data_IF_734729594394
#
_entry.id   IF_734729594394
#
_cell.length_a   1.000
_cell.length_b   1.000
_cell.length_c   1.000
_cell.angle_alpha   90.00
_cell.angle_beta   90.00
_cell.angle_gamma   90.00
#
_symmetry.space_group_name_H-M   'P 1'
#
loop_
_entity.id
_entity.type
_entity.pdbx_description
1 polymer ?
#
# COMPACT_ATOMS: atom_id res chain seq x y z
N UNK A 1 28.79 -0.21 -52.27
CA UNK A 1 28.68 0.29 -50.71
C UNK A 1 29.12 -0.68 -50.11
N UNK A 2 29.77 -0.24 -48.72
CA UNK A 2 30.29 -0.68 -47.44
C UNK A 2 29.12 -1.03 -46.69
N UNK A 3 29.01 -2.43 -45.87
CA UNK A 3 27.99 -2.61 -44.78
C UNK A 3 28.47 -2.27 -43.54
N UNK A 4 27.94 -0.60 -43.43
CA UNK A 4 28.13 -0.34 -41.94
C UNK A 4 27.63 -0.93 -41.35
N UNK A 5 28.38 -1.81 -40.08
CA UNK A 5 27.98 -2.36 -38.99
C UNK A 5 27.26 -1.99 -37.83
N UNK A 6 26.61 -2.11 -37.37
CA UNK A 6 25.27 -1.38 -36.49
C UNK A 6 26.13 -1.73 -35.32
N UNK A 7 26.18 -0.56 -34.72
CA UNK A 7 26.84 0.01 -33.10
C UNK A 7 26.41 -0.81 -31.93
N UNK A 8 26.89 -1.35 -31.37
CA UNK A 8 26.83 -2.13 -30.33
C UNK A 8 25.57 -1.91 -29.55
N UNK A 9 25.77 -0.46 -29.09
CA UNK A 9 24.47 0.19 -28.57
C UNK A 9 23.18 -0.43 -29.46
N UNK A 10 22.84 -0.58 -30.91
CA UNK A 10 21.62 -0.81 -31.47
C UNK A 10 21.75 -2.03 -31.54
N UNK A 11 23.19 -2.74 -31.33
CA UNK A 11 22.49 -4.57 -31.14
C UNK A 11 22.32 -4.58 -29.82
N UNK A 12 22.66 -4.36 -29.08
CA UNK A 12 21.81 -4.63 -27.70
C UNK A 12 20.37 -4.37 -27.30
N UNK A 13 20.11 -2.58 -27.49
CA UNK A 13 18.47 -2.53 -27.68
C UNK A 13 17.59 -3.47 -28.98
N UNK A 14 19.12 -3.87 -30.25
CA UNK A 14 17.98 -4.86 -30.83
C UNK A 14 17.79 -6.63 -29.74
N UNK A 15 18.07 -6.82 -29.14
CA UNK A 15 18.09 -7.92 -28.64
C UNK A 15 17.02 -7.62 -27.09
N UNK A 16 17.79 -6.26 -26.60
CA UNK A 16 16.39 -6.05 -25.52
C UNK A 16 14.80 -6.63 -25.71
N UNK A 17 14.63 -5.70 -27.26
CA UNK A 17 13.18 -6.04 -27.99
C UNK A 17 12.89 -6.97 -28.24
N UNK A 18 13.94 -8.13 -29.25
CA UNK A 18 13.92 -9.69 -28.98
C UNK A 18 13.47 -10.31 -28.27
N UNK A 19 14.15 -10.68 -27.10
CA UNK A 19 13.74 -11.58 -26.19
C UNK A 19 13.73 -10.50 -24.39
N UNK A 20 12.24 -9.96 -24.53
CA UNK A 20 11.65 -9.28 -23.34
C UNK A 20 11.49 -10.03 -22.53
N UNK A 21 11.10 -11.62 -22.68
CA UNK A 21 10.63 -12.29 -21.31
C UNK A 21 12.18 -13.22 -20.71
N UNK A 22 13.26 -12.77 -21.27
CA UNK A 22 14.59 -12.98 -20.71
C UNK A 22 15.37 -12.01 -19.90
N UNK A 23 15.58 -12.24 -18.81
CA UNK A 23 16.55 -11.64 -17.57
C UNK A 23 17.32 -10.45 -18.07
N UNK A 24 17.41 -9.78 -19.09
CA UNK A 24 18.55 -8.63 -19.80
C UNK A 24 18.36 -7.32 -19.17
N UNK A 25 19.67 -6.47 -18.73
CA UNK A 25 20.01 -5.41 -18.70
C UNK A 25 20.77 -5.06 -19.33
N UNK A 26 20.87 -3.44 -19.65
CA UNK A 26 21.96 -2.71 -20.31
C UNK A 26 22.28 -2.09 -20.19
N UNK A 27 23.93 -0.98 -20.30
CA UNK A 27 24.08 0.21 -19.61
C UNK A 27 24.48 0.74 -21.28
N UNK A 28 23.73 0.41 -22.59
CA UNK A 28 24.27 1.00 -23.34
C UNK A 28 24.76 0.39 -24.08
N UNK A 29 26.07 -0.17 -23.85
CA UNK A 29 26.74 -0.52 -24.75
C UNK A 29 27.22 -2.00 -24.41
N UNK A 30 26.87 -2.52 -23.16
CA UNK A 30 26.93 -4.02 -22.62
C UNK A 30 25.49 -4.51 -23.06
N UNK A 31 25.35 -6.04 -22.73
CA UNK A 31 24.19 -7.08 -22.80
C UNK A 31 24.28 -8.02 -21.52
N UNK A 32 23.57 -7.16 -20.59
CA UNK A 32 24.04 -8.03 -18.96
C UNK A 32 23.14 -8.87 -18.86
N UNK A 33 23.14 -10.25 -18.66
CA UNK A 33 22.42 -11.12 -17.59
C UNK A 33 22.05 -11.21 -16.48
N UNK A 34 21.10 -10.65 -15.54
CA UNK A 34 20.86 -10.77 -14.28
C UNK A 34 20.52 -11.81 -13.49
N UNK A 35 20.12 -13.03 -14.43
CA UNK A 35 19.83 -14.16 -14.16
C UNK A 35 21.32 -14.93 -13.79
N UNK A 36 22.45 -14.89 -14.40
CA UNK A 36 23.59 -15.36 -14.76
C UNK A 36 24.89 -14.33 -14.12
N UNK A 37 24.37 -13.08 -14.06
CA UNK A 37 25.35 -11.92 -13.18
C UNK A 37 26.41 -11.89 -14.15
N UNK A 38 26.47 -11.95 -15.50
CA UNK A 38 27.04 -11.93 -16.53
C UNK A 38 26.75 -11.11 -17.62
N UNK A 39 28.18 -10.71 -18.20
CA UNK A 39 28.51 -10.24 -19.96
C UNK A 39 27.78 -10.77 -20.84
N UNK A 40 26.87 -10.41 -21.36
CA UNK A 40 26.51 -11.59 -22.64
C UNK A 40 27.43 -10.80 -24.00
N UNK A 41 28.44 -11.29 -24.84
CA UNK A 41 28.72 -10.76 -25.85
C UNK A 41 27.18 -11.36 -27.02
N UNK A 42 26.74 -9.70 -27.69
CA UNK A 42 26.24 -9.27 -28.26
C UNK A 42 26.69 -9.10 -29.98
N UNK A 43 27.60 -9.13 -29.98
CA UNK A 43 28.51 -9.30 -31.68
C UNK A 43 27.69 -10.35 -32.33
N UNK A 44 27.50 -11.27 -32.39
CA UNK A 44 26.45 -12.14 -32.64
C UNK A 44 25.28 -12.91 -32.39
N UNK A 45 24.03 -12.80 -32.73
CA UNK A 45 22.53 -13.63 -32.13
C UNK A 45 22.83 -14.55 -32.15
N UNK A 46 23.57 -15.66 -32.54
CA UNK A 46 23.72 -16.70 -32.56
C UNK A 46 24.40 -16.65 -30.57
N UNK A 47 25.34 -15.92 -30.09
CA UNK A 47 25.59 -16.20 -28.98
C UNK A 47 24.58 -15.37 -27.82
N UNK A 48 23.93 -14.86 -28.14
CA UNK A 48 22.91 -14.39 -27.01
C UNK A 48 21.79 -15.87 -26.80
N UNK A 49 21.25 -16.35 -27.87
CA UNK A 49 20.34 -17.63 -28.13
C UNK A 49 21.24 -18.64 -27.09
N UNK A 50 22.69 -18.79 -27.08
CA UNK A 50 23.46 -19.95 -26.92
C UNK A 50 23.14 -19.76 -25.10
N UNK A 51 23.25 -18.42 -25.37
CA UNK A 51 23.24 -17.65 -23.69
C UNK A 51 21.86 -18.39 -22.82
N UNK A 52 21.20 -18.03 -23.63
CA UNK A 52 19.38 -18.14 -23.32
C UNK A 52 19.28 -19.91 -23.41
N UNK A 53 19.97 -20.78 -24.20
CA UNK A 53 19.99 -21.89 -23.80
C UNK A 53 20.66 -22.66 -23.20
N UNK A 54 21.61 -22.05 -22.54
CA UNK A 54 22.69 -22.89 -21.26
C UNK A 54 21.69 -23.09 -20.63
N UNK A 55 22.12 -24.63 -19.74
CA UNK A 55 21.03 -25.12 -18.45
C UNK A 55 21.30 -23.99 -16.93
N UNK A 56 22.79 -23.67 -17.20
CA UNK A 56 22.68 -22.37 -16.07
C UNK A 56 21.86 -21.24 -16.01
N UNK A 57 21.61 -21.04 -17.43
CA UNK A 57 20.92 -20.23 -17.62
C UNK A 57 18.95 -20.25 -17.18
N UNK A 58 18.81 -21.49 -17.51
CA UNK A 58 17.27 -22.06 -17.39
C UNK A 58 17.31 -22.34 -15.63
N UNK A 59 18.03 -22.92 -14.91
CA UNK A 59 17.87 -23.04 -13.94
C UNK A 59 17.62 -21.74 -12.82
N UNK A 60 18.43 -20.71 -12.86
CA UNK A 60 18.79 -19.37 -12.85
C UNK A 60 17.38 -18.51 -13.12
N UNK A 61 16.96 -18.86 -14.18
CA UNK A 61 15.95 -18.00 -14.41
C UNK A 61 14.43 -18.62 -14.12
N UNK A 62 14.62 -19.91 -13.56
CA UNK A 62 13.56 -20.68 -13.24
C UNK A 62 13.58 -20.34 -11.34
N UNK A 63 14.40 -20.34 -10.69
CA UNK A 63 14.73 -20.40 -9.37
C UNK A 63 14.60 -18.67 -8.95
N UNK A 64 14.76 -17.47 -9.91
CA UNK A 64 14.35 -16.04 -9.71
C UNK A 64 12.52 -16.16 -9.71
N UNK A 65 11.95 -17.15 -10.56
CA UNK A 65 10.70 -16.74 -10.34
C UNK A 65 9.96 -17.60 -9.63
N UNK A 66 10.49 -18.45 -8.60
CA UNK A 66 10.01 -18.84 -7.34
C UNK A 66 10.29 -17.58 -6.27
N UNK A 67 11.57 -16.95 -6.58
CA UNK A 67 12.00 -16.52 -5.31
C UNK A 67 11.16 -14.98 -5.41
N UNK A 68 10.99 -14.36 -6.71
CA UNK A 68 9.64 -13.72 -6.87
C UNK A 68 8.36 -14.00 -6.17
N UNK A 69 7.79 -15.15 -6.28
CA UNK A 69 6.86 -15.59 -5.78
C UNK A 69 6.84 -15.39 -4.26
N UNK A 70 8.01 -16.06 -3.49
CA UNK A 70 8.10 -15.65 -2.10
C UNK A 70 8.48 -14.09 -1.63
N UNK A 71 8.64 -13.30 -2.41
CA UNK A 71 9.40 -11.83 -2.08
C UNK A 71 7.92 -10.97 -2.03
N UNK A 72 6.75 -11.49 -2.91
CA UNK A 72 5.78 -10.87 -3.04
C UNK A 72 5.13 -10.20 -1.72
N UNK A 73 5.56 -11.51 -0.88
CA UNK A 73 4.75 -11.64 0.38
C UNK A 73 5.56 -10.56 1.33
N UNK A 74 6.89 -10.34 0.99
CA UNK A 74 7.74 -9.54 1.89
C UNK A 74 7.73 -7.84 1.33
N UNK A 75 7.35 -7.51 0.02
CA UNK A 75 7.60 -6.50 -0.48
C UNK A 75 6.84 -5.68 -1.24
N UNK A 76 5.68 -5.56 -1.05
CA UNK A 76 4.60 -4.31 -1.35
C UNK A 76 4.88 -3.47 -1.04
N UNK A 77 5.22 -2.25 -0.47
CA UNK A 77 4.72 -1.25 -0.42
C UNK A 77 3.73 -0.69 -1.94
N UNK A 78 2.96 -1.26 -1.91
CA UNK A 78 1.70 -0.57 -2.76
C UNK A 78 1.30 0.60 -2.64
N UNK A 79 2.18 1.71 -2.71
CA UNK A 79 1.78 3.25 -1.89
C UNK A 79 0.32 3.72 -2.46
N UNK A 80 -0.57 3.10 -3.30
CA UNK A 80 -1.65 3.62 -3.60
C UNK A 80 -2.56 2.83 -2.95
N UNK A 81 -2.43 3.19 -1.41
CA UNK A 81 -3.88 3.06 -0.36
C UNK A 81 -4.76 2.98 -1.22
N UNK A 82 -5.57 2.24 -1.63
CA UNK A 82 -7.81 1.71 -1.76
C UNK A 82 -7.99 2.69 -1.69
N UNK A 83 -8.46 3.81 -2.46
CA UNK A 83 -9.56 4.82 -2.12
C UNK A 83 -10.91 4.36 -0.93
N UNK A 84 -11.30 2.98 -2.27
CA UNK A 84 -12.64 2.65 -1.56
C UNK A 84 -12.31 2.35 0.17
N UNK A 85 -11.27 1.63 0.41
CA UNK A 85 -10.89 0.96 1.44
C UNK A 85 -10.73 1.94 2.49
N UNK A 86 -10.22 3.05 2.07
CA UNK A 86 -9.54 4.21 2.97
C UNK A 86 -11.51 4.75 3.33
N UNK A 87 -12.17 5.21 2.60
CA UNK A 87 -13.16 5.88 2.46
C UNK A 87 -14.62 5.03 3.47
N UNK A 88 -14.29 3.62 3.06
CA UNK A 88 -14.97 2.26 4.23
C UNK A 88 -14.38 2.68 5.21
N UNK A 89 -13.15 2.63 5.87
CA UNK A 89 -12.52 2.98 7.41
C UNK A 89 -13.11 3.95 7.78
N UNK A 90 -13.05 5.01 7.04
CA UNK A 90 -13.51 6.77 7.45
C UNK A 90 -14.97 6.71 8.11
N UNK A 91 -16.04 5.83 7.02
CA UNK A 91 -17.28 5.59 7.09
C UNK A 91 -17.42 4.84 8.81
N UNK A 92 -17.11 3.40 8.71
CA UNK A 92 -17.05 2.71 9.94
C UNK A 92 -16.48 3.27 11.30
N UNK A 93 -15.73 4.02 10.92
CA UNK A 93 -14.63 4.61 12.23
C UNK A 93 -15.59 6.45 12.82
N UNK A 94 -16.51 7.01 12.11
CA UNK A 94 -17.15 7.77 12.55
C UNK A 94 -18.53 7.71 12.98
N UNK A 95 -18.80 6.21 12.09
CA UNK A 95 -19.97 5.45 12.91
C UNK A 95 -20.10 4.63 14.03
N UNK A 96 -19.03 5.08 14.80
CA UNK A 96 -18.71 4.12 15.52
C UNK A 96 -19.38 2.70 15.64
N UNK A 97 -18.68 2.08 13.91
CA UNK A 97 -19.43 0.91 14.01
C UNK A 97 -17.90 -0.14 14.14
N UNK A 98 -17.52 -1.18 14.55
CA UNK A 98 -16.51 -1.68 14.51
C UNK A 98 -16.06 -2.74 13.62
N UNK A 99 -14.93 -2.73 13.26
CA UNK A 99 -14.63 -3.16 12.00
C UNK A 99 -15.15 -5.07 11.50
N UNK A 100 -15.25 -5.75 13.24
CA UNK A 100 -15.82 -6.96 13.14
C UNK A 100 -17.03 -7.58 12.82
N UNK A 101 -17.98 -6.84 12.36
CA UNK A 101 -19.05 -6.74 11.53
C UNK A 101 -18.83 -6.55 10.27
N UNK A 102 -17.98 -6.65 9.62
CA UNK A 102 -17.17 -6.70 8.27
C UNK A 102 -17.44 -8.59 7.99
N UNK A 103 -17.05 -9.06 9.63
CA UNK A 103 -17.39 -10.72 8.85
C UNK A 103 -18.41 -10.98 9.06
N UNK A 104 -19.68 -10.34 9.43
CA UNK A 104 -21.16 -10.67 9.00
C UNK A 104 -21.33 -10.98 7.84
N UNK A 105 -21.80 -12.20 7.31
CA UNK A 105 -21.93 -12.77 5.70
C UNK A 105 -22.97 -11.47 5.03
N UNK A 106 -24.05 -11.23 5.73
CA UNK A 106 -25.14 -10.32 5.43
C UNK A 106 -25.16 -8.96 5.01
N UNK A 107 -24.22 -8.84 5.77
CA UNK A 107 -23.21 -6.86 5.95
C UNK A 107 -22.44 -7.21 5.05
N UNK A 108 -21.78 -8.29 4.76
CA UNK A 108 -20.50 -7.84 3.07
C UNK A 108 -20.94 -8.16 2.25
N UNK A 109 -22.11 -9.36 1.91
CA UNK A 109 -22.99 -9.52 1.13
C UNK A 109 -23.67 -8.18 0.83
N UNK A 110 -24.21 -7.55 1.61
CA UNK A 110 -24.85 -6.21 1.07
C UNK A 110 -23.92 -5.28 0.99
N UNK A 111 -22.68 -5.05 1.27
CA UNK A 111 -21.86 -4.16 0.38
C UNK A 111 -21.32 -4.27 -0.55
N UNK A 112 -20.78 -5.86 -0.94
CA UNK A 112 -20.86 -6.18 -1.93
C UNK A 112 -21.69 -6.41 -3.49
N UNK A 113 -22.69 -6.40 -2.89
CA UNK A 113 -23.78 -6.52 -4.04
C UNK A 113 -24.10 -4.83 -4.53
N UNK A 114 -24.19 -4.59 -3.78
CA UNK A 114 -24.68 -2.32 -3.64
C UNK A 114 -23.67 -1.75 -4.04
N UNK A 115 -22.21 -1.73 -3.36
CA UNK A 115 -20.62 -1.52 -4.25
C UNK A 115 -20.92 -2.10 -5.67
N UNK A 116 -20.49 -1.28 -6.58
CA UNK A 116 -20.95 -1.43 -8.05
C UNK A 116 -19.17 -1.69 -8.07
N UNK A 117 -18.10 -2.33 -6.93
CA UNK A 117 -16.94 -2.33 -7.39
C UNK A 117 -16.26 -3.27 -7.45
N UNK A 118 -15.91 -3.85 -8.90
CA UNK A 118 -14.83 -4.90 -8.83
C UNK A 118 -14.06 -4.99 -8.32
N UNK A 119 -13.58 -4.43 -6.76
CA UNK A 119 -12.39 -4.99 -5.95
C UNK A 119 -12.91 -5.76 -5.07
N UNK A 120 -12.11 -6.55 -4.77
CA UNK A 120 -12.43 -7.10 -2.94
C UNK A 120 -12.32 -6.60 -2.09
N UNK A 121 -13.36 -6.96 -1.34
CA UNK A 121 -13.99 -5.97 0.29
C UNK A 121 -12.40 -6.08 1.20
N UNK A 122 -12.08 -4.61 1.62
CA UNK A 122 -11.36 -5.36 2.61
C UNK A 122 -11.25 -6.20 3.85
N UNK A 123 -10.82 -6.69 4.47
CA UNK A 123 -11.09 -7.81 5.43
C UNK A 123 -10.62 -6.78 7.03
N UNK A 124 -11.30 -7.05 7.80
CA UNK A 124 -11.22 -5.96 9.27
C UNK A 124 -9.42 -5.80 10.17
N UNK A 125 -8.65 -7.34 9.43
CA UNK A 125 -7.53 -6.83 9.63
C UNK A 125 -6.82 -5.98 8.86
N UNK A 126 -6.73 -6.07 7.52
CA UNK A 126 -6.48 -4.73 6.39
C UNK A 126 -6.94 -3.25 6.75
N UNK A 127 -8.21 -3.04 7.49
CA UNK A 127 -8.69 -1.89 7.70
C UNK A 127 -7.55 -1.32 8.86
N UNK A 128 -7.52 -2.32 10.09
CA UNK A 128 -6.81 -2.26 10.93
C UNK A 128 -5.43 -1.32 10.78
N UNK A 129 -5.02 -2.29 10.29
CA UNK A 129 -3.18 -2.41 10.21
C UNK A 129 -2.96 -1.26 9.24
N UNK A 130 -4.15 -1.08 7.71
CA UNK A 130 -3.21 -0.44 6.82
C UNK A 130 -3.90 1.15 6.85
N UNK A 131 -4.77 1.14 7.69
CA UNK A 131 -6.12 2.85 6.92
C UNK A 131 -6.21 3.31 8.20
N UNK A 132 -6.39 2.54 9.37
CA UNK A 132 -6.92 3.11 10.95
C UNK A 132 -5.66 4.60 11.19
N UNK A 133 -4.19 4.09 11.14
CA UNK A 133 -3.27 5.20 11.89
C UNK A 133 -3.66 6.20 11.42
N UNK A 134 -3.83 5.85 9.79
CA UNK A 134 -3.62 7.29 8.99
C UNK A 134 -5.27 8.37 9.46
N UNK A 135 -6.39 7.68 9.23
CA UNK A 135 -7.55 8.51 9.73
C UNK A 135 -7.43 8.62 11.32
N UNK A 136 -6.93 8.28 11.92
CA UNK A 136 -6.14 8.83 13.36
C UNK A 136 -5.63 10.47 13.36
N UNK A 137 -4.09 10.00 12.50
CA UNK A 137 -3.18 11.28 12.42
C UNK A 137 -4.02 12.64 12.03
N UNK A 138 -5.28 11.94 10.49
CA UNK A 138 -6.01 13.45 9.85
C UNK A 138 -6.52 14.17 11.13
N UNK A 139 -7.30 12.94 12.15
CA UNK A 139 -8.29 13.61 12.63
C UNK A 139 -7.86 14.56 13.97
N UNK A 140 -6.43 14.10 14.40
CA UNK A 140 -5.70 14.43 15.13
C UNK A 140 -5.37 16.03 14.74
N UNK A 141 -4.79 16.08 13.37
CA UNK A 141 -4.22 17.09 12.54
C UNK A 141 -5.30 18.21 12.94
N UNK A 142 -6.43 17.66 12.53
CA UNK A 142 -7.72 18.18 12.45
C UNK A 142 -8.02 18.82 13.63
N UNK A 143 -7.92 18.29 14.77
CA UNK A 143 -8.33 18.74 16.18
C UNK A 143 -7.44 19.77 16.66
N UNK A 144 -5.83 19.30 16.26
CA UNK A 144 -4.78 20.59 16.05
C UNK A 144 -4.94 21.74 15.94
N UNK A 145 -5.38 21.79 14.74
CA UNK A 145 -5.76 22.67 13.93
C UNK A 145 -7.21 23.39 14.07
N UNK A 146 -7.72 22.95 14.74
CA UNK A 146 -9.10 23.72 15.14
C UNK A 146 -8.95 24.20 16.11
N UNK A 147 -8.23 23.76 17.53
CA UNK A 147 -7.68 24.51 18.95
C UNK A 147 -6.35 25.69 18.49
N UNK A 148 -5.65 25.53 17.35
CA UNK A 148 -4.45 26.27 17.35
C UNK A 148 -4.10 27.06 18.42
N UNK A 149 -3.60 27.79 19.53
CA UNK A 149 -2.77 28.54 19.91
C UNK A 149 -4.21 28.87 20.82
N UNK A 150 -5.17 28.28 20.82
CA UNK A 150 -6.19 28.61 22.07
C UNK A 150 -6.32 27.72 22.88
N UNK A 151 -6.87 28.87 24.13
CA UNK A 151 -6.66 27.73 25.75
C UNK A 151 -7.21 26.78 25.57
N UNK A 152 -6.62 25.45 26.13
CA UNK A 152 -7.52 24.16 26.48
C UNK A 152 -7.46 24.11 28.55
N UNK A 153 -9.21 23.65 28.52
CA UNK A 153 -9.25 23.21 29.55
C UNK A 153 -9.14 21.70 29.87
N UNK A 154 -8.94 21.07 30.81
CA UNK A 154 -8.57 19.35 30.86
C UNK A 154 -9.41 19.26 32.21
N UNK A 155 -10.45 18.84 32.21
CA UNK A 155 -11.05 18.10 33.22
C UNK A 155 -10.64 16.14 33.09
N UNK A 156 -10.36 15.41 34.41
CA UNK A 156 -9.85 14.29 34.44
C UNK A 156 -11.14 13.71 35.55
N UNK A 157 -11.99 12.55 34.81
CA UNK A 157 -12.73 12.28 35.91
C UNK A 157 -12.40 10.64 36.23
N UNK A 158 -12.44 10.38 37.66
CA UNK A 158 -11.90 9.29 37.69
C UNK A 158 -12.69 8.51 38.07
N UNK A 159 -12.81 7.17 37.36
CA UNK A 159 -13.54 6.26 37.61
C UNK A 159 -13.07 4.95 38.00
N UNK A 160 -13.66 4.40 39.54
CA UNK A 160 -13.15 2.72 39.61
C UNK A 160 -14.10 2.12 39.39
N UNK A 161 -13.61 0.96 38.27
CA UNK A 161 -14.62 -0.32 38.49
C UNK A 161 -14.67 -1.27 39.54
N UNK A 162 -15.48 -1.90 39.66
CA UNK A 162 -15.65 -2.97 40.57
C UNK A 162 -14.62 -3.89 40.75
N UNK A 163 -13.47 -4.59 39.71
CA UNK A 163 -12.02 -4.68 39.73
C UNK A 163 -10.74 -3.68 39.80
N UNK A 164 -11.41 -2.56 40.48
CA UNK A 164 -10.41 -1.76 41.08
C UNK A 164 -9.44 -1.27 40.10
N UNK A 165 -10.24 -1.69 38.64
CA UNK A 165 -9.35 -0.49 37.28
C UNK A 165 -9.77 0.65 37.37
N UNK A 166 -8.73 1.30 37.22
CA UNK A 166 -9.23 3.09 37.28
C UNK A 166 -9.04 3.38 35.71
N UNK A 167 -10.04 3.85 35.29
CA UNK A 167 -10.56 4.75 34.01
C UNK A 167 -10.38 6.25 34.17
N UNK A 168 -9.43 7.09 33.21
CA UNK A 168 -9.75 8.26 33.19
C UNK A 168 -10.36 8.42 31.94
N UNK A 169 -11.56 8.94 32.41
CA UNK A 169 -11.93 9.94 31.40
C UNK A 169 -12.02 11.30 31.36
N UNK A 170 -11.49 11.61 29.93
CA UNK A 170 -11.01 13.01 29.62
C UNK A 170 -12.72 13.52 29.59
N UNK A 171 -13.57 14.54 30.38
CA UNK A 171 -14.93 14.54 30.52
C UNK A 171 -15.12 16.11 29.67
N UNK A 172 -14.14 17.12 29.60
CA UNK A 172 -14.11 18.08 28.35
C UNK A 172 -13.10 18.90 27.67
N UNK A 173 -13.25 19.04 26.13
CA UNK A 173 -12.68 20.23 25.88
C UNK A 173 -13.51 21.40 25.28
N UNK A 174 -13.10 22.14 25.96
CA UNK A 174 -13.82 23.38 25.82
C UNK A 174 -12.96 24.68 24.86
N UNK A 175 -13.14 25.26 23.93
CA UNK A 175 -11.80 26.09 23.43
C UNK A 175 -12.59 27.60 24.53
N UNK A 176 -11.72 28.03 25.11
CA UNK A 176 -11.83 29.32 26.14
C UNK A 176 -12.44 30.45 25.24
N UNK A 177 -13.26 31.11 24.82
CA UNK A 177 -13.33 32.29 23.68
C UNK A 177 -14.74 32.51 23.14
N UNK A 178 -15.51 33.59 23.79
CA UNK A 178 -16.84 34.38 23.64
C UNK A 178 -17.24 34.07 22.07
N UNK A 179 -17.98 33.10 21.99
CA UNK A 179 -19.39 33.77 21.79
C UNK A 179 -20.63 32.62 21.76
N UNK A 180 -22.05 32.54 22.79
CA UNK A 180 -22.95 32.07 22.36
C UNK A 180 -22.77 30.36 22.71
N UNK A 181 -23.40 29.63 23.69
CA UNK A 181 -24.24 28.94 23.86
C UNK A 181 -25.09 28.77 22.69
N UNK A 182 -25.24 27.73 22.07
CA UNK A 182 -26.04 27.36 20.65
C UNK A 182 -26.02 25.81 20.71
N UNK A 183 -27.00 25.17 21.38
CA UNK A 183 -27.43 23.93 20.93
C UNK A 183 -26.43 22.90 20.79
N UNK A 184 -26.16 22.02 21.51
CA UNK A 184 -25.49 20.22 21.19
C UNK A 184 -26.79 19.31 21.51
N UNK A 185 -27.90 19.78 20.99
CA UNK A 185 -29.15 18.57 20.69
C UNK A 185 -29.18 18.76 19.64
N UNK A 186 -28.27 18.41 18.77
CA UNK A 186 -29.18 16.96 17.53
C UNK A 186 -27.98 16.96 16.81
N UNK A 187 -27.50 15.47 16.90
CA UNK A 187 -27.12 14.65 16.02
C UNK A 187 -25.81 13.70 16.73
N UNK A 188 -26.84 13.12 17.84
CA UNK A 188 -27.08 11.46 18.22
C UNK A 188 -27.99 10.71 17.73
N UNK A 189 -27.42 10.04 16.78
CA UNK A 189 -28.77 9.04 15.99
C UNK A 189 -27.72 8.42 14.69
#
# INVERSE_FOLDING_TARGET
MPRTSASNKQLVAKYLREFPAELFRSDGDILYCTACDKRVSCSQRSQVTQHIATGLHIENKNRKKERTSYQAFLTSPSSSKSTLSTDLCRALVRADIPFHKLKNPHFKGFLETYSYIGKKMPDESALRKNYLEDIYKDTLTKIREHIKDGPIWVSIDETTDVEDTVWNHPVHWLPVGNKSVLDWDQTNF
#
